data_IF_638381341578
#
_entry.id   IF_638381341578
#
_cell.length_a   1.000
_cell.length_b   1.000
_cell.length_c   1.000
_cell.angle_alpha   90.00
_cell.angle_beta   90.00
_cell.angle_gamma   90.00
#
_symmetry.space_group_name_H-M   'P 1'
#
loop_
_entity.id
_entity.type
_entity.pdbx_description
1 polymer ?
#
# COMPACT_ATOMS: atom_id res chain seq x y z
N UNK A 1 10.65 18.95 -38.82
CA UNK A 1 10.71 19.15 -37.18
C UNK A 1 10.35 18.24 -36.54
N UNK A 2 11.16 17.31 -35.90
CA UNK A 2 10.82 16.21 -34.82
C UNK A 2 11.15 16.99 -33.73
N UNK A 3 9.42 16.72 -32.84
CA UNK A 3 8.70 17.34 -31.55
C UNK A 3 10.08 16.60 -31.10
N UNK A 4 10.39 17.22 -29.95
CA UNK A 4 11.55 16.51 -29.25
C UNK A 4 10.66 16.53 -28.14
N UNK A 5 10.90 14.91 -27.43
CA UNK A 5 9.33 14.31 -26.43
C UNK A 5 9.95 15.40 -25.43
N UNK A 6 8.89 15.68 -24.36
CA UNK A 6 9.23 16.36 -23.13
C UNK A 6 9.99 15.46 -22.61
N UNK A 7 10.71 16.06 -22.48
CA UNK A 7 11.91 14.79 -21.21
C UNK A 7 11.22 15.35 -19.91
N UNK A 8 10.50 13.97 -19.28
CA UNK A 8 9.99 14.33 -17.62
C UNK A 8 10.91 14.82 -17.17
N UNK A 9 10.90 15.15 -16.19
CA UNK A 9 11.86 16.09 -15.20
C UNK A 9 12.25 15.35 -14.02
N UNK A 10 11.09 13.99 -13.99
CA UNK A 10 11.33 13.43 -12.62
C UNK A 10 12.13 12.03 -13.67
N UNK A 11 12.93 11.56 -12.62
CA UNK A 11 14.27 10.42 -12.84
C UNK A 11 13.25 9.00 -13.16
N UNK A 12 13.33 7.77 -13.24
CA UNK A 12 12.56 6.70 -13.45
C UNK A 12 11.74 6.01 -11.87
N UNK A 13 13.33 6.16 -11.27
CA UNK A 13 13.40 5.93 -9.20
C UNK A 13 12.03 6.84 -8.71
N UNK A 14 12.27 8.41 -9.17
CA UNK A 14 10.90 8.95 -8.65
C UNK A 14 9.83 9.22 -8.83
N UNK A 15 9.64 8.39 -10.69
CA UNK A 15 7.85 7.89 -10.42
C UNK A 15 7.38 6.57 -10.07
N UNK A 16 8.55 5.82 -9.99
CA UNK A 16 8.01 4.59 -9.17
C UNK A 16 7.69 4.82 -7.66
N UNK A 17 8.41 5.28 -7.00
CA UNK A 17 8.35 6.28 -5.88
C UNK A 17 6.79 6.95 -5.59
N UNK A 18 6.31 8.15 -6.75
CA UNK A 18 5.11 8.46 -7.41
C UNK A 18 3.90 7.59 -7.13
N UNK A 19 4.30 6.59 -7.71
CA UNK A 19 2.90 5.50 -8.32
C UNK A 19 2.67 4.81 -7.12
N UNK A 20 3.78 4.13 -6.84
CA UNK A 20 3.51 3.49 -5.33
C UNK A 20 2.97 4.27 -4.33
N UNK A 21 3.10 5.42 -4.12
CA UNK A 21 2.53 6.00 -3.01
C UNK A 21 0.73 6.45 -3.53
N UNK A 22 0.63 6.34 -4.79
CA UNK A 22 -0.90 6.69 -5.48
C UNK A 22 -1.35 5.27 -5.05
N UNK A 23 -0.97 4.48 -5.39
CA UNK A 23 -1.27 3.20 -5.34
C UNK A 23 -1.63 2.51 -3.55
N UNK A 24 -0.55 2.80 -3.24
CA UNK A 24 -1.03 2.72 -1.54
C UNK A 24 -2.00 3.64 -0.78
N UNK A 25 -2.30 4.54 -1.24
CA UNK A 25 -3.49 5.56 -0.97
C UNK A 25 -5.06 4.51 -1.18
N UNK A 26 -4.97 3.84 -1.90
CA UNK A 26 -6.01 3.22 -2.68
C UNK A 26 -6.33 2.11 -1.88
N UNK A 27 -7.36 1.66 -1.65
CA UNK A 27 -7.54 0.12 -0.66
C UNK A 27 -6.76 -0.75 -1.03
N UNK A 28 -6.96 -1.15 -2.21
CA UNK A 28 -6.54 -2.58 -2.85
C UNK A 28 -4.80 -2.13 -2.55
N UNK A 29 -3.97 -1.08 -2.91
CA UNK A 29 -2.57 -0.90 -2.31
C UNK A 29 -2.64 -0.75 -1.14
N UNK A 30 -2.81 -0.98 0.21
CA UNK A 30 -3.04 -0.72 1.22
C UNK A 30 -2.87 -2.04 1.59
N UNK A 31 -4.01 -2.80 1.07
CA UNK A 31 -4.51 -4.41 0.89
C UNK A 31 -2.76 -5.14 0.53
N UNK A 32 -2.48 -5.03 -0.42
CA UNK A 32 -1.04 -5.23 -1.48
C UNK A 32 0.22 -5.13 -0.52
N UNK A 33 0.77 -4.06 -0.06
CA UNK A 33 1.68 -3.42 1.03
C UNK A 33 1.58 -4.43 2.32
N UNK A 34 0.30 -4.65 2.51
CA UNK A 34 -0.20 -5.42 3.82
C UNK A 34 0.03 -7.41 3.42
N UNK A 35 -0.20 -7.48 2.59
CA UNK A 35 0.12 -9.26 2.44
C UNK A 35 1.14 -9.35 1.99
N UNK A 36 2.12 -8.27 1.30
CA UNK A 36 3.45 -8.37 0.84
C UNK A 36 4.15 -8.49 2.11
N UNK A 37 4.04 -7.42 2.96
CA UNK A 37 4.72 -7.49 4.22
C UNK A 37 4.65 -9.13 5.30
N UNK A 38 3.22 -9.25 5.34
CA UNK A 38 2.96 -10.26 6.15
C UNK A 38 3.57 -12.08 5.41
N UNK A 39 3.48 -11.96 4.06
CA UNK A 39 4.41 -13.07 3.29
C UNK A 39 5.59 -12.91 3.90
N UNK A 40 6.43 -11.81 3.16
CA UNK A 40 7.84 -11.89 3.48
C UNK A 40 8.68 -11.76 4.89
N UNK A 41 8.02 -10.98 5.58
CA UNK A 41 8.33 -10.90 6.57
C UNK A 41 8.03 -12.07 8.13
N UNK A 42 6.93 -12.22 8.05
CA UNK A 42 6.32 -13.21 8.40
C UNK A 42 5.66 -14.16 8.59
N UNK A 43 5.85 -14.49 6.70
CA UNK A 43 5.69 -16.31 6.40
C UNK A 43 4.22 -15.96 6.02
N UNK A 44 3.01 -15.57 5.97
CA UNK A 44 1.81 -15.58 6.29
C UNK A 44 1.31 -16.49 7.72
N UNK A 45 1.74 -16.20 8.83
CA UNK A 45 1.66 -16.71 9.73
C UNK A 45 0.19 -15.57 10.51
N UNK A 46 -0.94 -16.68 10.74
CA UNK A 46 -1.80 -15.82 11.18
C UNK A 46 -1.93 -15.08 12.54
N UNK A 47 -0.93 -15.31 13.20
CA UNK A 47 -0.68 -15.27 14.56
C UNK A 47 0.44 -13.88 14.84
N UNK A 48 0.65 -13.68 13.34
CA UNK A 48 1.30 -12.07 13.14
C UNK A 48 0.73 -11.02 12.00
N UNK A 49 -0.51 -11.75 11.93
CA UNK A 49 -1.12 -10.81 11.12
C UNK A 49 -1.35 -9.20 11.26
N UNK A 50 -1.72 -9.33 12.87
CA UNK A 50 -1.79 -7.76 13.22
C UNK A 50 -0.54 -7.03 13.56
N UNK A 51 0.79 -7.84 13.27
CA UNK A 51 2.12 -6.96 13.66
C UNK A 51 2.27 -6.79 11.97
N UNK A 52 1.55 -7.14 11.18
CA UNK A 52 1.73 -7.04 9.65
C UNK A 52 1.34 -5.44 9.32
N UNK A 53 -0.26 -5.39 10.00
CA UNK A 53 -0.71 -4.33 10.08
C UNK A 53 -0.36 -3.10 10.49
N UNK A 54 -0.05 -3.25 11.64
CA UNK A 54 0.81 -2.10 12.53
C UNK A 54 2.00 -1.57 12.05
N UNK A 55 2.95 -2.63 11.16
CA UNK A 55 4.06 -2.20 10.44
C UNK A 55 3.48 -1.48 8.98
N UNK A 56 2.44 -1.93 8.29
CA UNK A 56 2.15 -1.00 7.07
C UNK A 56 1.44 -0.02 7.98
N UNK A 57 0.54 0.28 8.60
CA UNK A 57 -0.08 1.30 8.92
C UNK A 57 1.11 2.31 9.47
N UNK A 58 1.81 2.55 10.19
CA UNK A 58 2.95 3.36 10.70
C UNK A 58 4.22 3.56 9.23
N UNK A 59 4.09 2.60 8.02
CA UNK A 59 4.65 2.80 6.86
C UNK A 59 3.52 3.81 6.36
N UNK A 60 2.54 4.09 6.02
CA UNK A 60 1.26 4.56 5.68
C UNK A 60 1.42 6.26 6.38
N UNK A 61 1.39 5.90 8.10
CA UNK A 61 1.53 7.17 8.62
C UNK A 61 3.21 8.19 8.42
N UNK A 62 3.71 7.61 8.48
CA UNK A 62 5.44 7.86 8.10
C UNK A 62 5.35 8.78 6.56
N UNK A 63 4.56 8.33 5.35
CA UNK A 63 4.71 8.92 4.33
C UNK A 63 3.62 10.16 4.35
N UNK A 64 2.24 9.80 4.58
CA UNK A 64 0.78 10.55 4.42
C UNK A 64 0.47 11.49 5.75
N UNK A 65 1.30 11.41 6.65
CA UNK A 65 0.73 11.77 8.10
C UNK A 65 -0.22 11.97 8.79
N UNK A 66 -0.80 11.02 8.35
CA UNK A 66 -1.88 10.03 8.98
C UNK A 66 -2.35 8.76 9.16
N UNK A 67 -3.52 8.22 10.00
CA UNK A 67 -3.88 6.89 9.93
C UNK A 67 -4.53 6.55 8.58
N UNK A 68 -4.23 5.11 8.05
CA UNK A 68 -5.15 5.04 7.34
C UNK A 68 -6.90 4.10 7.44
N UNK A 69 -6.20 4.09 9.02
CA UNK A 69 -7.49 2.43 9.67
C UNK A 69 -7.44 3.19 11.11
N UNK A 70 -8.74 3.96 11.37
CA UNK A 70 -8.80 4.00 13.21
C UNK A 70 -8.26 2.26 13.88
N UNK A 71 -8.11 1.33 13.35
CA UNK A 71 -8.02 0.17 13.92
C UNK A 71 -8.12 -1.13 12.49
N UNK A 72 -7.51 -2.19 13.29
CA UNK A 72 -7.48 -3.26 12.85
C UNK A 72 -8.65 -3.70 12.41
N UNK A 73 -9.80 -3.89 13.27
CA UNK A 73 -11.18 -4.39 12.72
C UNK A 73 -11.73 -3.45 11.41
N UNK A 74 -11.70 -2.74 11.41
CA UNK A 74 -11.95 -1.60 10.25
C UNK A 74 -11.20 -2.54 9.00
N UNK A 75 -9.41 -2.21 8.92
CA UNK A 75 -9.14 -2.84 8.09
C UNK A 75 -9.71 -4.28 7.89
N UNK A 76 -9.71 -4.91 8.76
CA UNK A 76 -9.68 -6.23 8.23
C UNK A 76 -11.48 -6.30 7.52
N UNK A 77 -12.50 -5.47 8.09
CA UNK A 77 -13.59 -5.21 6.94
C UNK A 77 -13.59 -4.91 5.88
N UNK A 78 -12.53 -4.05 5.80
CA UNK A 78 -12.14 -3.38 4.26
C UNK A 78 -11.62 -4.15 3.35
N UNK A 79 -10.97 -5.01 4.14
CA UNK A 79 -9.98 -6.06 3.31
C UNK A 79 -11.14 -7.55 2.55
N UNK A 80 -11.99 -7.93 3.55
CA UNK A 80 -13.13 -8.85 3.40
C UNK A 80 -13.78 -7.92 2.27
N UNK A 81 -14.08 -7.07 2.47
CA UNK A 81 -15.10 -6.34 1.14
C UNK A 81 -14.63 -6.19 0.00
N UNK A 82 -12.97 -5.97 -0.23
CA UNK A 82 -12.62 -6.09 -1.46
C UNK A 82 -12.33 -7.24 -2.10
N UNK A 83 -12.60 -8.49 -1.25
CA UNK A 83 -11.94 -9.22 -2.16
C UNK A 83 -13.69 -10.20 -2.52
N UNK A 84 -14.82 -9.63 -1.91
CA UNK A 84 -15.80 -9.77 -2.03
C UNK A 84 -16.46 -8.82 -3.40
N UNK A 85 -15.97 -8.00 -3.61
CA UNK A 85 -16.49 -7.00 -4.78
C UNK A 85 -15.39 -7.58 -6.44
N UNK A 86 -13.95 -7.80 -6.01
CA UNK A 86 -13.04 -8.43 -6.70
C UNK A 86 -12.66 -9.48 -7.41
N UNK A 87 -13.68 -10.92 -6.75
CA UNK A 87 -14.14 -12.77 -7.11
C UNK A 87 -15.33 -11.96 -7.87
#
# INVERSE_FOLDING_TARGET
MKLDHPKSPFDASAREWVDFCLDFQTVAGFIAVFEQTWKEEFSSLEKHKGASYEKVEKLYSHLFGQRRYNDREVFYSARSRHYKQTR
#
